data_IF_645912708201
#
_entry.id   IF_645912708201
#
_cell.length_a   1.000
_cell.length_b   1.000
_cell.length_c   1.000
_cell.angle_alpha   90.00
_cell.angle_beta   90.00
_cell.angle_gamma   90.00
#
_symmetry.space_group_name_H-M   'P 1'
#
loop_
_entity.id
_entity.type
_entity.pdbx_description
1 polymer ?
#
# COMPACT_ATOMS: atom_id res chain seq x y z
N UNK A 1 39.91 10.24 -6.94
CA UNK A 1 38.84 11.04 -7.47
C UNK A 1 37.81 10.19 -8.26
N UNK A 2 38.29 9.95 -9.41
CA UNK A 2 36.86 9.10 -10.32
C UNK A 2 36.61 8.55 -9.80
N UNK A 3 37.20 7.15 -9.62
CA UNK A 3 36.58 5.78 -8.75
C UNK A 3 35.63 6.35 -7.38
N UNK A 4 36.06 6.76 -6.74
CA UNK A 4 35.14 7.53 -5.75
C UNK A 4 34.13 8.52 -6.12
N UNK A 5 33.79 8.54 -7.06
CA UNK A 5 32.80 9.50 -7.87
C UNK A 5 31.68 8.44 -8.23
N UNK A 6 32.09 7.70 -9.22
CA UNK A 6 31.21 5.95 -9.96
C UNK A 6 30.95 5.69 -8.22
N UNK A 7 31.47 5.29 -7.09
CA UNK A 7 31.06 4.30 -6.55
C UNK A 7 29.94 5.27 -5.43
N UNK A 8 29.86 6.43 -5.37
CA UNK A 8 29.16 7.82 -4.79
C UNK A 8 27.75 7.59 -5.77
N UNK A 9 27.96 7.68 -7.01
CA UNK A 9 26.99 7.59 -8.14
C UNK A 9 26.05 5.76 -8.51
N UNK A 10 26.36 5.28 -8.25
CA UNK A 10 26.25 3.91 -8.14
C UNK A 10 24.83 3.62 -6.65
N UNK A 11 26.05 3.91 -5.85
CA UNK A 11 24.95 3.94 -4.58
C UNK A 11 24.00 4.69 -4.38
N UNK A 12 23.66 6.16 -4.84
CA UNK A 12 22.44 7.17 -5.38
C UNK A 12 21.70 6.74 -5.98
N UNK A 13 22.13 5.24 -7.13
CA UNK A 13 21.26 5.09 -8.35
C UNK A 13 20.17 3.98 -7.32
N UNK A 14 20.94 3.14 -6.49
CA UNK A 14 20.56 2.06 -5.73
C UNK A 14 19.67 2.23 -4.86
N UNK A 15 19.51 3.51 -4.05
CA UNK A 15 18.88 4.02 -2.97
C UNK A 15 17.47 4.93 -3.61
N UNK A 16 17.61 5.07 -5.00
CA UNK A 16 16.33 6.12 -5.67
C UNK A 16 15.76 4.47 -6.08
N UNK A 17 16.48 3.45 -6.47
CA UNK A 17 15.63 2.15 -7.14
C UNK A 17 14.73 1.88 -5.72
N UNK A 18 15.57 1.73 -4.60
CA UNK A 18 14.67 1.33 -3.26
C UNK A 18 13.80 1.85 -2.84
N UNK A 19 14.05 3.28 -3.15
CA UNK A 19 12.78 4.00 -2.64
C UNK A 19 12.00 4.14 -3.40
N UNK A 20 12.20 3.32 -4.80
CA UNK A 20 10.61 3.33 -5.88
C UNK A 20 9.93 2.21 -5.59
N UNK A 21 11.08 0.58 -5.35
CA UNK A 21 10.36 -0.52 -5.34
C UNK A 21 9.93 -0.44 -3.84
N UNK A 22 10.18 -0.15 -2.96
CA UNK A 22 9.34 0.21 -1.50
C UNK A 22 8.21 0.88 -1.32
N UNK A 23 7.52 1.86 -2.24
CA UNK A 23 6.64 3.18 -2.74
C UNK A 23 5.36 2.41 -3.39
N UNK A 24 6.10 1.18 -4.06
CA UNK A 24 4.63 0.31 -5.27
C UNK A 24 4.34 -0.77 -4.49
N UNK A 25 4.96 -1.33 -3.47
CA UNK A 25 4.53 -2.79 -2.57
C UNK A 25 3.02 -2.59 -1.81
N UNK A 26 2.54 -0.92 -1.58
CA UNK A 26 1.37 -1.34 -1.09
C UNK A 26 0.34 -0.35 -2.16
N UNK A 27 0.58 0.05 -2.80
CA UNK A 27 -0.30 1.24 -3.44
C UNK A 27 -1.35 0.20 -4.43
N UNK A 28 -2.84 0.44 -4.54
CA UNK A 28 -3.95 0.25 -5.05
C UNK A 28 -3.85 1.05 -6.53
N UNK A 29 -3.99 0.06 -7.69
CA UNK A 29 -4.28 0.58 -9.10
C UNK A 29 -4.71 1.74 -9.16
N UNK A 30 -4.18 3.02 -9.90
CA UNK A 30 -4.52 4.32 -9.95
C UNK A 30 -5.73 3.96 -10.80
N UNK A 31 -6.68 5.34 -9.51
CA UNK A 31 -8.38 5.46 -9.04
C UNK A 31 -9.18 4.30 -8.67
N UNK A 32 -8.23 3.71 -7.57
CA UNK A 32 -8.89 2.82 -6.87
C UNK A 32 -8.37 3.42 -5.12
N UNK A 33 -9.69 3.17 -4.29
CA UNK A 33 -9.00 3.18 -3.25
C UNK A 33 -8.38 2.33 -2.69
N UNK A 34 -7.40 2.23 -1.95
CA UNK A 34 -6.51 1.60 -1.40
C UNK A 34 -7.21 0.32 -0.36
N UNK A 35 -6.87 -1.07 -0.52
CA UNK A 35 -7.17 -1.98 0.10
C UNK A 35 -6.70 -1.82 1.68
N UNK A 36 -8.04 -1.33 2.63
CA UNK A 36 -7.33 -1.39 4.18
C UNK A 36 -7.11 -2.38 4.80
N UNK A 37 -6.33 -2.55 5.37
CA UNK A 37 -6.31 -3.73 6.44
C UNK A 37 -7.02 -3.69 7.35
N UNK A 38 -8.13 -4.91 7.70
CA UNK A 38 -9.10 -4.50 9.17
C UNK A 38 -8.28 -4.69 10.56
N UNK A 39 -8.49 -3.69 11.39
CA UNK A 39 -7.63 -3.82 12.43
C UNK A 39 -8.71 -3.80 13.71
N UNK A 40 -8.41 -3.72 15.17
CA UNK A 40 -8.94 -2.99 15.85
C UNK A 40 -9.88 -1.77 16.32
N UNK A 41 -8.61 -0.74 15.28
CA UNK A 41 -8.76 0.79 15.60
C UNK A 41 -9.93 1.10 14.34
N UNK A 42 -10.08 0.07 13.28
CA UNK A 42 -10.90 0.68 12.04
C UNK A 42 -12.31 -0.30 11.89
N UNK A 43 -12.21 -1.52 12.60
CA UNK A 43 -13.06 -2.39 12.24
C UNK A 43 -14.75 -1.46 12.73
N UNK A 44 -14.85 -0.85 13.82
CA UNK A 44 -16.20 -0.22 13.72
C UNK A 44 -16.32 1.02 12.63
N UNK A 45 -15.57 1.62 12.26
CA UNK A 45 -16.02 2.44 10.85
C UNK A 45 -16.70 1.85 9.68
N UNK A 46 -15.48 0.58 9.82
CA UNK A 46 -15.65 -0.53 8.72
C UNK A 46 -17.47 -0.74 8.72
N UNK A 47 -18.14 -1.25 9.78
CA UNK A 47 -18.86 -1.56 10.11
C UNK A 47 -20.40 -1.00 10.01
N UNK A 48 -20.11 0.74 10.54
CA UNK A 48 -20.89 1.66 10.02
C UNK A 48 -21.38 2.07 8.88
N UNK A 49 -20.42 2.03 7.90
CA UNK A 49 -20.42 2.11 6.51
C UNK A 49 -20.57 0.93 5.73
N UNK A 50 -20.74 -0.59 5.96
CA UNK A 50 -21.36 -1.60 5.97
C UNK A 50 -22.44 -1.58 6.39
N UNK A 51 -23.21 -1.00 7.33
CA UNK A 51 -24.74 -0.83 7.95
C UNK A 51 -25.27 -0.04 7.30
N UNK A 52 -24.42 0.93 6.88
CA UNK A 52 -25.17 2.35 6.27
C UNK A 52 -25.83 2.09 4.81
N UNK A 53 -25.40 1.56 4.10
CA UNK A 53 -25.89 1.17 2.19
C UNK A 53 -27.31 -0.08 2.48
N UNK A 54 -27.93 -0.77 3.38
CA UNK A 54 -28.21 -1.93 3.32
C UNK A 54 -29.47 -1.95 2.26
N UNK A 55 -29.81 -1.74 1.42
CA UNK A 55 -30.55 -1.85 0.29
C UNK A 55 -29.44 -2.23 -1.19
N UNK A 56 -28.18 -2.36 -1.08
CA UNK A 56 -27.34 -2.41 -1.91
C UNK A 56 -26.42 -4.20 -1.48
N UNK A 57 -26.54 -5.33 -2.65
CA UNK A 57 -25.71 -6.26 -2.26
C UNK A 57 -23.76 -5.95 -2.34
N UNK A 58 -23.26 -6.47 -1.43
CA UNK A 58 -22.04 -6.32 -1.05
C UNK A 58 -21.47 -7.54 -1.13
N UNK A 59 -20.20 -7.30 -1.12
CA UNK A 59 -19.11 -8.32 -0.87
C UNK A 59 -17.71 -8.62 0.00
N UNK A 60 -17.69 -8.77 0.98
CA UNK A 60 -16.43 -8.85 1.83
C UNK A 60 -15.67 -9.87 1.01
N UNK A 61 -13.98 -9.50 0.99
CA UNK A 61 -12.84 -10.17 0.77
C UNK A 61 -12.31 -10.61 2.15
N UNK A 62 -12.13 -11.25 2.75
CA UNK A 62 -11.50 -11.28 4.21
C UNK A 62 -10.15 -12.57 3.12
N UNK A 63 -9.20 -11.56 3.54
CA UNK A 63 -7.76 -12.47 2.94
C UNK A 63 -6.99 -12.48 4.06
N UNK A 64 -7.15 -13.77 4.34
CA UNK A 64 -6.06 -14.43 5.83
C UNK A 64 -4.39 -14.33 4.98
N UNK A 65 -3.97 -13.57 5.97
CA UNK A 65 -2.11 -13.57 5.35
C UNK A 65 -1.51 -14.86 5.70
N UNK A 66 -1.00 -16.03 4.68
CA UNK A 66 -0.44 -16.82 4.61
C UNK A 66 0.86 -16.77 4.54
#
# INVERSE_FOLDING_TARGET
MKKRAIVVAVAAILVLLGLVYLWGLGSAPPGQEPVLTLSETNFSEFEKAFDAEADVPRLVLLLSPT
#
